data_IF_000964337130
#
_entry.id   IF_000964337130
#
_cell.length_a   1.000
_cell.length_b   1.000
_cell.length_c   1.000
_cell.angle_alpha   90.00
_cell.angle_beta   90.00
_cell.angle_gamma   90.00
#
_symmetry.space_group_name_H-M   'P 1'
#
loop_
_entity.id
_entity.type
_entity.pdbx_description
1 polymer ?
#
# COMPACT_ATOMS: atom_id res chain seq x y z
N UNK A 1 34.05 -21.64 33.49
CA UNK A 1 34.25 -22.17 31.92
C UNK A 1 32.83 -21.72 30.87
N UNK A 2 32.67 -20.27 29.98
CA UNK A 2 32.38 -19.92 28.48
C UNK A 2 30.60 -20.34 28.65
N UNK A 3 30.23 -19.38 28.01
CA UNK A 3 30.24 -18.35 27.56
C UNK A 3 28.96 -17.17 27.33
N UNK A 4 29.26 -15.94 27.14
CA UNK A 4 28.23 -15.52 27.09
C UNK A 4 28.00 -15.97 24.94
N UNK A 5 26.53 -15.37 24.87
CA UNK A 5 25.86 -15.60 23.31
C UNK A 5 25.10 -14.28 23.74
N UNK A 6 25.53 -12.76 23.13
CA UNK A 6 24.33 -11.92 22.75
C UNK A 6 24.14 -12.17 21.91
N UNK A 7 22.64 -12.26 21.40
CA UNK A 7 22.11 -12.21 19.98
C UNK A 7 21.45 -10.57 19.88
N UNK A 8 22.49 -9.79 19.55
CA UNK A 8 22.01 -8.23 19.51
C UNK A 8 21.50 -8.49 17.84
N UNK A 9 19.73 -8.54 18.02
CA UNK A 9 19.38 -8.40 16.69
C UNK A 9 19.14 -7.27 16.67
N UNK A 10 19.62 -6.21 15.82
CA UNK A 10 19.27 -4.73 15.77
C UNK A 10 18.42 -4.33 14.55
N UNK A 11 17.36 -4.92 14.87
CA UNK A 11 15.79 -4.62 14.01
C UNK A 11 15.35 -3.54 14.56
N UNK A 12 15.41 -2.16 13.75
CA UNK A 12 15.24 -0.93 13.65
C UNK A 12 14.09 -0.75 12.12
N UNK A 13 13.46 -1.63 13.24
CA UNK A 13 12.32 -0.74 12.30
C UNK A 13 12.03 0.85 12.83
N UNK A 14 12.66 1.44 12.13
CA UNK A 14 12.52 2.80 12.10
C UNK A 14 11.03 3.57 11.05
N UNK A 15 11.03 4.42 11.83
CA UNK A 15 9.23 5.39 11.30
C UNK A 15 9.89 5.99 10.24
N UNK A 16 9.44 5.82 8.89
CA UNK A 16 8.37 7.06 8.18
C UNK A 16 8.93 8.20 8.54
N UNK A 17 10.58 8.24 7.97
CA UNK A 17 10.66 9.71 7.72
C UNK A 17 10.77 9.69 6.10
N UNK A 18 10.46 11.09 5.84
CA UNK A 18 10.02 11.67 4.39
C UNK A 18 11.62 11.47 3.88
N UNK A 19 11.96 10.57 2.57
CA UNK A 19 13.32 10.57 2.02
C UNK A 19 13.36 11.78 1.51
N UNK A 20 14.69 12.18 2.09
CA UNK A 20 15.47 13.72 1.51
C UNK A 20 15.15 13.53 -0.43
N UNK A 21 14.75 14.96 -0.76
CA UNK A 21 14.60 15.00 -2.15
C UNK A 21 15.89 15.06 -2.98
N UNK A 22 16.58 14.40 -4.08
CA UNK A 22 17.46 14.51 -4.42
C UNK A 22 17.95 14.64 -6.10
N UNK A 23 18.38 15.66 -6.48
CA UNK A 23 19.02 15.72 -8.17
C UNK A 23 19.96 15.23 -8.48
N UNK A 24 20.61 13.77 -8.81
CA UNK A 24 22.30 13.33 -9.56
C UNK A 24 21.92 13.26 -10.72
N UNK A 25 23.54 12.89 -11.24
CA UNK A 25 23.53 11.99 -12.52
C UNK A 25 23.86 10.33 -12.35
N UNK A 26 23.11 10.23 -13.68
CA UNK A 26 23.26 8.94 -14.16
C UNK A 26 25.03 8.14 -14.27
N UNK A 27 25.37 7.01 -15.05
CA UNK A 27 26.40 6.77 -15.23
C UNK A 27 26.76 6.95 -17.13
N UNK A 28 25.54 8.10 -17.92
CA UNK A 28 25.35 8.38 -18.98
C UNK A 28 25.59 10.23 -18.76
N UNK A 29 25.14 10.86 -17.56
CA UNK A 29 25.02 11.85 -17.85
C UNK A 29 23.68 12.40 -17.48
N UNK A 30 22.64 12.02 -17.79
CA UNK A 30 21.25 11.65 -17.26
C UNK A 30 20.84 12.30 -16.03
N UNK A 31 19.89 12.96 -15.78
CA UNK A 31 19.12 13.54 -14.56
C UNK A 31 18.25 12.92 -13.78
N UNK A 32 18.61 12.46 -12.67
CA UNK A 32 17.79 11.52 -11.92
C UNK A 32 17.60 11.97 -10.83
N UNK A 33 16.04 12.50 -10.35
CA UNK A 33 15.73 12.72 -9.55
C UNK A 33 14.61 11.47 -8.69
N UNK A 34 14.67 12.09 -7.22
CA UNK A 34 13.80 11.12 -6.45
C UNK A 34 11.95 10.81 -6.95
N UNK A 35 11.75 12.27 -7.83
CA UNK A 35 10.57 12.57 -8.74
C UNK A 35 10.08 11.52 -8.88
N UNK A 36 11.01 10.92 -9.83
CA UNK A 36 10.82 10.17 -10.81
C UNK A 36 10.12 8.63 -10.24
N UNK A 37 10.00 8.06 -9.27
CA UNK A 37 9.77 7.14 -8.77
C UNK A 37 8.64 6.98 -7.80
N UNK A 38 7.97 8.34 -7.79
CA UNK A 38 6.38 7.99 -7.24
C UNK A 38 5.56 7.24 -7.53
N UNK A 39 6.09 6.43 -8.96
CA UNK A 39 5.03 5.28 -8.95
C UNK A 39 5.47 3.69 -8.63
N UNK A 40 6.54 4.02 -8.00
CA UNK A 40 7.38 2.40 -8.07
C UNK A 40 7.86 2.47 -6.12
N UNK A 41 8.57 1.41 -6.05
CA UNK A 41 9.57 1.22 -4.79
C UNK A 41 10.65 1.11 -5.06
N UNK A 42 10.88 2.49 -4.52
CA UNK A 42 12.99 2.74 -4.57
C UNK A 42 13.31 2.12 -4.09
N UNK A 43 14.64 0.79 -4.14
CA UNK A 43 15.91 0.24 -3.56
C UNK A 43 16.80 1.21 -4.09
N UNK A 44 17.44 2.10 -3.17
CA UNK A 44 18.39 2.89 -3.23
C UNK A 44 19.52 2.38 -2.38
N UNK A 45 20.61 1.63 -2.92
CA UNK A 45 21.42 0.95 -1.91
C UNK A 45 23.24 1.76 -2.25
N UNK A 46 23.92 2.02 -1.11
CA UNK A 46 24.77 2.90 -1.56
C UNK A 46 26.06 2.04 -0.73
N UNK A 47 27.09 1.81 -1.59
CA UNK A 47 28.36 1.43 -1.74
C UNK A 47 29.98 1.48 -2.22
N UNK A 48 30.44 1.18 -1.65
CA UNK A 48 32.25 1.38 -1.40
C UNK A 48 32.72 2.01 -2.87
N UNK A 49 33.13 0.85 -3.32
CA UNK A 49 33.37 0.66 -4.77
C UNK A 49 33.19 -0.35 -5.45
N UNK A 50 32.83 -0.15 -6.74
CA UNK A 50 32.63 -0.97 -7.97
C UNK A 50 33.50 -1.82 -8.23
N UNK A 51 34.93 -1.83 -7.96
CA UNK A 51 36.15 -2.91 -8.09
C UNK A 51 36.39 -3.74 -7.04
N UNK A 52 35.67 -3.53 -6.13
CA UNK A 52 35.46 -4.40 -4.46
C UNK A 52 34.75 -5.83 -4.68
N UNK A 53 35.75 -6.86 -4.52
CA UNK A 53 34.87 -8.17 -4.20
C UNK A 53 33.52 -8.26 -3.37
N UNK A 54 33.57 -7.76 -2.38
CA UNK A 54 32.01 -7.80 -1.91
C UNK A 54 31.01 -7.27 -3.00
N UNK A 55 31.11 -5.60 -3.34
CA UNK A 55 29.96 -4.79 -4.28
C UNK A 55 30.38 -5.41 -5.46
N UNK A 56 31.01 -6.39 -5.99
CA UNK A 56 30.41 -7.37 -7.41
C UNK A 56 29.80 -8.28 -6.90
N UNK A 57 30.23 -8.63 -5.72
CA UNK A 57 28.98 -10.03 -5.58
C UNK A 57 27.50 -9.18 -4.84
N UNK A 58 27.30 -8.30 -4.33
CA UNK A 58 26.10 -7.26 -4.11
C UNK A 58 24.99 -7.11 -5.55
N UNK A 59 26.24 -6.74 -6.45
CA UNK A 59 25.42 -6.16 -7.72
C UNK A 59 25.07 -7.64 -8.19
N UNK A 60 25.65 -8.48 -8.69
CA UNK A 60 25.19 -9.41 -9.27
C UNK A 60 24.07 -10.48 -8.46
N UNK A 61 24.22 -10.12 -7.23
CA UNK A 61 22.84 -10.72 -6.87
C UNK A 61 21.82 -9.91 -6.80
N UNK A 62 21.98 -8.54 -6.96
CA UNK A 62 20.53 -7.75 -7.68
C UNK A 62 20.13 -7.95 -9.05
N UNK A 63 21.22 -8.21 -9.67
CA UNK A 63 21.23 -8.62 -11.29
C UNK A 63 20.37 -9.82 -11.14
N UNK A 64 20.75 -11.02 -10.46
CA UNK A 64 20.20 -12.13 -10.47
C UNK A 64 18.27 -11.93 -9.92
N UNK A 65 18.25 -11.16 -9.23
CA UNK A 65 17.07 -11.38 -8.39
C UNK A 65 16.19 -10.26 -9.08
N UNK A 66 16.80 -9.22 -9.88
CA UNK A 66 16.14 -7.99 -10.67
C UNK A 66 14.38 -8.30 -11.20
N UNK A 67 14.64 -9.60 -11.82
CA UNK A 67 13.49 -9.89 -12.02
C UNK A 67 11.92 -10.20 -10.88
N UNK A 68 12.78 -10.30 -9.76
CA UNK A 68 12.06 -10.60 -9.02
C UNK A 68 10.92 -9.14 -8.14
N UNK A 69 12.67 -8.06 -8.27
CA UNK A 69 12.05 -6.37 -7.82
C UNK A 69 11.35 -5.50 -8.92
N UNK A 70 11.30 -6.21 -9.85
CA UNK A 70 10.40 -5.47 -11.26
C UNK A 70 9.13 -5.80 -10.84
N UNK A 71 8.86 -7.35 -10.54
CA UNK A 71 7.64 -7.86 -10.66
C UNK A 71 6.46 -7.58 -9.21
N UNK A 72 7.88 -7.30 -8.67
CA UNK A 72 6.94 -6.41 -6.97
C UNK A 72 6.72 -4.70 -7.12
N UNK A 73 7.13 -4.12 -8.41
CA UNK A 73 7.24 -3.05 -8.52
C UNK A 73 8.02 -2.46 -7.95
N UNK A 74 9.39 -2.94 -8.12
CA UNK A 74 10.62 -1.90 -7.27
C UNK A 74 11.40 -1.94 -8.47
N UNK A 75 12.41 -0.61 -8.20
CA UNK A 75 13.60 -0.17 -9.07
C UNK A 75 14.82 -0.27 -7.87
N UNK A 76 15.62 -1.09 -8.51
CA UNK A 76 16.87 -0.79 -7.99
C UNK A 76 17.83 0.39 -8.48
N UNK A 77 18.49 0.92 -7.55
CA UNK A 77 19.61 2.13 -8.06
C UNK A 77 20.76 2.15 -7.11
N UNK A 78 21.84 1.81 -7.47
CA UNK A 78 22.96 1.76 -6.79
C UNK A 78 23.41 3.27 -6.83
N UNK A 79 24.70 3.82 -5.59
CA UNK A 79 25.32 4.91 -5.36
C UNK A 79 26.59 4.49 -4.69
N UNK A 80 27.67 5.09 -5.62
CA UNK A 80 29.07 5.39 -4.90
C UNK A 80 29.59 6.61 -5.59
N UNK A 81 31.13 6.65 -5.21
CA UNK A 81 31.79 8.32 -5.15
C UNK A 81 32.58 7.58 -6.41
N UNK A 82 32.60 6.61 -6.91
CA UNK A 82 33.30 6.12 -8.19
C UNK A 82 32.50 7.13 -9.56
N UNK A 83 33.79 7.26 -10.28
CA UNK A 83 33.53 7.87 -11.85
C UNK A 83 32.20 7.06 -12.54
N UNK A 84 31.97 8.18 -13.40
CA UNK A 84 30.92 7.76 -15.14
C UNK A 84 32.04 6.73 -15.22
N UNK A 85 33.00 6.81 -15.25
CA UNK A 85 33.76 5.40 -16.37
C UNK A 85 33.93 4.18 -15.77
N UNK A 86 33.88 4.65 -14.42
CA UNK A 86 34.38 3.44 -13.38
C UNK A 86 32.90 2.57 -13.50
N UNK A 87 31.84 3.58 -13.04
CA UNK A 87 30.37 3.02 -13.41
C UNK A 87 29.91 2.08 -14.78
N UNK A 88 30.41 2.71 -15.82
CA UNK A 88 30.20 2.25 -17.14
C UNK A 88 31.34 0.70 -17.35
N UNK A 89 32.23 0.76 -16.76
CA UNK A 89 33.32 -0.17 -17.34
C UNK A 89 32.52 -1.58 -16.04
N UNK A 90 32.15 -1.60 -14.80
CA UNK A 90 31.27 -2.01 -13.88
C UNK A 90 29.70 -2.83 -14.26
N UNK A 91 29.27 -1.93 -15.23
CA UNK A 91 27.86 -2.57 -15.66
C UNK A 91 27.84 -3.10 -16.74
N UNK A 92 28.59 -2.84 -17.47
CA UNK A 92 29.31 -3.79 -18.97
C UNK A 92 29.59 -5.16 -18.44
N UNK A 93 31.02 -5.08 -17.46
CA UNK A 93 31.33 -6.05 -17.30
C UNK A 93 31.18 -7.32 -16.86
N UNK A 94 29.82 -6.88 -15.76
CA UNK A 94 28.68 -7.69 -15.19
C UNK A 94 27.56 -7.86 -15.40
N UNK A 95 26.89 -7.27 -16.90
CA UNK A 95 25.30 -6.90 -16.98
C UNK A 95 24.49 -6.39 -16.19
N UNK A 96 25.27 -5.39 -16.01
CA UNK A 96 24.21 -4.88 -14.24
C UNK A 96 23.28 -4.03 -15.53
N UNK A 97 21.54 -4.36 -15.01
CA UNK A 97 20.92 -4.08 -15.38
C UNK A 97 20.29 -2.83 -14.85
N UNK A 98 20.36 -2.44 -13.89
CA UNK A 98 19.93 -0.97 -13.27
C UNK A 98 20.91 -0.01 -12.94
N UNK A 99 20.29 1.04 -12.82
CA UNK A 99 20.81 2.45 -13.05
C UNK A 99 21.97 2.82 -11.62
N UNK A 100 23.05 3.02 -12.49
CA UNK A 100 24.15 3.44 -10.94
C UNK A 100 24.57 5.36 -10.72
N UNK A 101 23.85 5.38 -10.06
CA UNK A 101 24.55 7.19 -9.84
C UNK A 101 25.79 7.55 -9.48
N UNK A 102 26.11 8.39 -9.73
CA UNK A 102 27.59 9.41 -9.60
C UNK A 102 27.34 9.95 -8.61
N UNK A 103 28.27 9.78 -7.12
CA UNK A 103 28.00 10.67 -5.77
C UNK A 103 29.38 11.04 -5.66
N UNK A 104 30.14 11.48 -6.62
CA UNK A 104 31.78 11.91 -6.47
C UNK A 104 32.43 12.62 -4.88
N UNK A 105 31.22 13.47 -4.65
CA UNK A 105 31.23 14.42 -3.76
C UNK A 105 30.52 13.99 -2.30
N UNK A 106 29.96 12.76 -2.46
CA UNK A 106 29.21 12.31 -1.86
C UNK A 106 28.38 13.00 -0.98
N UNK A 107 28.09 14.02 -1.85
CA UNK A 107 26.15 14.83 -1.04
C UNK A 107 25.17 13.93 -0.72
N UNK A 108 25.11 12.84 -1.80
CA UNK A 108 24.10 12.00 -1.31
C UNK A 108 23.70 10.72 -0.69
N UNK A 109 24.89 10.48 -0.54
CA UNK A 109 25.64 9.80 1.42
C UNK A 109 25.25 10.39 2.51
N UNK A 110 25.91 11.63 2.26
CA UNK A 110 25.41 12.60 3.55
C UNK A 110 24.29 13.20 3.69
N UNK A 111 23.72 13.04 2.56
CA UNK A 111 22.20 13.92 2.90
C UNK A 111 21.02 12.44 3.29
N UNK A 112 21.40 11.24 2.88
CA UNK A 112 20.67 10.06 3.41
C UNK A 112 21.18 9.45 5.18
N UNK A 113 22.18 10.25 5.16
CA UNK A 113 22.97 9.75 6.54
C UNK A 113 23.94 8.70 6.72
N UNK A 114 24.41 8.49 5.59
CA UNK A 114 24.99 7.45 5.24
C UNK A 114 26.30 7.99 5.51
N UNK A 115 27.19 6.51 6.60
CA UNK A 115 28.15 6.99 7.54
C UNK A 115 29.42 6.80 6.58
N UNK A 116 30.74 7.46 6.81
CA UNK A 116 31.86 7.48 5.81
C UNK A 116 32.68 6.61 6.79
N UNK A 117 33.54 5.44 6.28
CA UNK A 117 34.68 5.15 6.62
C UNK A 117 35.78 4.66 5.59
N UNK A 118 37.04 5.14 5.81
CA UNK A 118 38.24 5.41 5.36
C UNK A 118 38.09 6.44 3.95
N UNK A 119 37.24 7.39 4.19
CA UNK A 119 36.91 8.24 2.58
C UNK A 119 36.02 7.46 2.25
N UNK A 120 34.96 6.45 2.62
CA UNK A 120 33.71 5.71 1.59
C UNK A 120 32.81 5.63 2.12
N UNK A 121 31.87 6.04 1.35
CA UNK A 121 30.37 5.44 2.44
C UNK A 121 30.37 4.16 3.00
N UNK A 122 29.56 4.06 3.93
CA UNK A 122 29.33 2.60 4.55
C UNK A 122 28.33 1.89 3.79
N UNK A 123 28.19 0.62 3.35
CA UNK A 123 27.06 -0.48 2.97
C UNK A 123 25.47 0.08 3.70
N UNK A 124 25.18 0.55 3.08
CA UNK A 124 23.40 1.14 3.35
C UNK A 124 22.44 0.89 2.12
N UNK A 125 21.58 0.39 2.30
CA UNK A 125 19.88 0.08 1.57
C UNK A 125 18.79 0.92 2.37
N UNK A 126 18.59 1.40 1.31
CA UNK A 126 17.13 2.08 1.90
C UNK A 126 16.00 1.75 0.98
N UNK A 127 14.92 1.31 1.68
CA UNK A 127 13.69 1.18 0.56
C UNK A 127 12.48 2.37 0.89
N UNK A 128 12.40 2.76 -0.25
CA UNK A 128 11.63 4.01 -0.30
C UNK A 128 10.18 3.47 -1.05
N UNK A 129 9.22 4.14 -0.12
CA UNK A 129 7.87 4.13 -0.89
C UNK A 129 7.47 5.05 -2.01
N UNK A 130 6.17 4.43 -2.94
CA UNK A 130 5.70 5.53 -3.85
C UNK A 130 4.73 6.59 -2.73
N UNK A 131 5.01 7.28 -1.70
CA UNK A 131 4.84 8.72 -0.97
C UNK A 131 5.87 9.28 -1.02
N UNK A 132 7.31 8.67 -1.10
CA UNK A 132 8.64 9.20 -0.92
C UNK A 132 9.08 9.14 0.61
N UNK A 133 8.73 8.06 1.17
CA UNK A 133 8.74 7.39 3.04
C UNK A 133 9.69 6.57 2.77
N UNK A 134 10.91 6.49 3.59
CA UNK A 134 11.77 5.25 3.81
C UNK A 134 11.06 4.73 4.84
N UNK A 135 10.84 3.11 4.37
CA UNK A 135 9.77 2.22 4.57
C UNK A 135 10.91 1.06 5.68
N UNK A 136 12.21 1.34 5.29
CA UNK A 136 13.36 0.03 5.59
C UNK A 136 14.63 0.67 5.34
N UNK A 137 15.39 0.43 6.62
CA UNK A 137 16.38 1.16 6.25
C UNK A 137 17.62 -0.28 7.04
N UNK A 138 18.55 -0.69 6.07
CA UNK A 138 19.29 -1.74 6.29
C UNK A 138 21.44 -0.91 6.31
N UNK A 139 21.85 -1.27 7.42
CA UNK A 139 23.26 -1.06 7.28
C UNK A 139 24.11 -2.18 7.40
N UNK A 140 24.62 -3.06 7.23
CA UNK A 140 25.99 -3.87 7.49
C UNK A 140 27.34 -3.20 7.00
N UNK A 141 28.15 -3.48 7.70
CA UNK A 141 29.55 -3.84 6.89
C UNK A 141 30.30 -4.81 6.49
N UNK A 142 29.56 -6.01 6.61
CA UNK A 142 29.95 -7.46 6.04
C UNK A 142 29.02 -8.67 5.41
N UNK A 143 27.69 -8.47 5.87
CA UNK A 143 26.80 -9.55 5.18
C UNK A 143 26.25 -9.35 3.80
N UNK A 144 26.38 -9.08 2.61
CA UNK A 144 25.64 -8.24 1.77
C UNK A 144 24.56 -9.27 1.19
N UNK A 145 24.69 -10.36 1.73
CA UNK A 145 23.86 -11.25 0.83
C UNK A 145 22.52 -11.67 1.50
N UNK A 146 22.79 -11.26 2.65
CA UNK A 146 21.15 -11.53 3.99
C UNK A 146 20.27 -9.72 3.61
N UNK A 147 20.97 -8.78 2.90
CA UNK A 147 20.39 -7.21 2.88
C UNK A 147 19.38 -7.80 1.80
N UNK A 148 19.92 -8.20 0.49
CA UNK A 148 19.38 -8.66 -0.92
C UNK A 148 17.80 -9.29 -0.43
N UNK A 149 18.29 -10.42 -0.03
CA UNK A 149 16.93 -11.16 0.71
C UNK A 149 15.68 -10.61 1.40
N UNK A 150 16.50 -9.68 2.06
CA UNK A 150 15.13 -8.99 3.14
C UNK A 150 14.47 -7.94 2.39
N UNK A 151 15.71 -7.41 1.75
CA UNK A 151 14.73 -6.30 0.37
C UNK A 151 13.62 -7.22 -0.60
N UNK A 152 14.46 -8.07 -0.77
CA UNK A 152 12.79 -8.99 -1.58
C UNK A 152 11.72 -9.47 -0.89
N UNK A 153 12.54 -9.60 0.55
CA UNK A 153 10.92 -10.11 1.45
C UNK A 153 10.14 -8.63 1.40
N UNK A 154 10.65 -7.72 2.08
CA UNK A 154 9.84 -6.18 1.80
C UNK A 154 9.62 -5.85 1.11
N UNK A 155 10.21 -6.02 -0.41
CA UNK A 155 9.10 -5.49 -1.25
C UNK A 155 7.91 -6.55 -2.02
N UNK A 156 8.35 -7.59 -1.55
CA UNK A 156 7.14 -8.54 -1.77
C UNK A 156 6.07 -8.17 -0.72
N UNK A 157 5.83 -7.79 0.14
CA UNK A 157 5.39 -7.78 1.15
C UNK A 157 4.79 -6.25 1.35
N UNK A 158 5.20 -5.32 -0.01
CA UNK A 158 4.74 -4.23 -0.15
C UNK A 158 3.94 -4.49 -1.65
N UNK A 159 4.95 -5.04 -2.78
CA UNK A 159 3.71 -5.36 -3.56
C UNK A 159 2.60 -6.01 -3.46
N UNK A 160 2.24 -6.81 -2.21
CA UNK A 160 1.37 -7.51 -1.74
C UNK A 160 0.20 -6.84 -0.69
N UNK A 161 0.69 -5.63 -1.32
CA UNK A 161 -0.35 -4.46 -0.70
C UNK A 161 -1.71 -5.15 -1.28
N UNK A 162 -2.80 -5.30 -0.37
CA UNK A 162 -4.28 -6.14 -1.22
C UNK A 162 -4.79 -4.84 -1.01
N UNK A 163 -5.74 -4.27 -1.69
CA UNK A 163 -6.80 -2.98 -1.42
C UNK A 163 -8.19 -3.94 -1.47
N UNK A 164 -9.23 -2.87 -1.36
CA UNK A 164 -10.44 -3.83 -1.59
C UNK A 164 -10.57 -3.35 -2.84
N UNK A 165 -9.86 -2.86 -3.92
CA UNK A 165 -9.86 -3.14 -5.60
C UNK A 165 -9.63 -4.55 -5.71
N UNK A 166 -9.51 -5.56 -4.90
CA UNK A 166 -8.31 -6.46 -5.33
C UNK A 166 -8.99 -7.61 -4.91
N UNK A 167 -10.40 -7.92 -3.94
CA UNK A 167 -11.11 -8.73 -4.01
C UNK A 167 -12.47 -8.51 -4.44
N UNK A 168 -12.84 -9.47 -4.51
CA UNK A 168 -14.51 -10.12 -5.44
C UNK A 168 -15.41 -9.14 -4.19
N UNK A 169 -16.23 -8.47 -4.91
CA UNK A 169 -17.21 -7.92 -4.07
C UNK A 169 -17.89 -8.53 -3.61
N UNK A 170 -18.83 -9.79 -3.65
CA UNK A 170 -19.34 -10.48 -2.81
C UNK A 170 -18.52 -11.18 -1.71
N UNK A 171 -17.45 -11.64 -1.89
CA UNK A 171 -16.54 -12.21 -0.43
C UNK A 171 -15.95 -10.81 0.42
N UNK A 172 -16.26 -10.04 -0.07
CA UNK A 172 -15.74 -8.36 0.66
C UNK A 172 -16.84 -8.25 1.51
N UNK A 173 -18.07 -8.04 0.77
CA UNK A 173 -19.27 -7.98 1.63
C UNK A 173 -19.65 -8.81 2.55
N UNK A 174 -19.65 -9.97 2.53
CA UNK A 174 -20.41 -10.82 2.98
C UNK A 174 -19.31 -10.86 4.69
N UNK A 175 -17.89 -11.02 4.44
CA UNK A 175 -17.24 -10.96 5.61
C UNK A 175 -16.93 -9.72 5.97
N UNK A 176 -17.30 -8.09 5.73
CA UNK A 176 -17.23 -7.09 6.48
C UNK A 176 -18.53 -6.84 6.94
N UNK A 177 -19.95 -7.81 6.68
CA UNK A 177 -20.77 -8.00 7.09
C UNK A 177 -20.94 -8.74 8.40
N UNK A 178 -20.46 -9.77 8.36
CA UNK A 178 -19.53 -10.84 9.70
C UNK A 178 -18.72 -10.11 10.88
N UNK A 179 -17.56 -9.28 10.24
CA UNK A 179 -17.02 -8.57 11.08
C UNK A 179 -18.33 -7.45 11.60
N UNK A 180 -18.55 -6.19 11.21
CA UNK A 180 -19.68 -5.46 11.95
C UNK A 180 -20.72 -6.76 12.34
N UNK A 181 -21.12 -7.61 12.24
CA UNK A 181 -22.02 -8.39 13.60
C UNK A 181 -21.06 -9.06 14.72
N UNK A 182 -20.50 -9.17 14.62
CA UNK A 182 -19.02 -9.97 15.71
C UNK A 182 -18.58 -8.43 16.32
N UNK A 183 -18.50 -7.28 15.89
CA UNK A 183 -18.17 -6.46 16.89
C UNK A 183 -19.22 -6.05 17.62
N UNK A 184 -20.38 -5.80 17.97
CA UNK A 184 -21.24 -5.76 18.30
C UNK A 184 -21.34 -4.34 18.82
N UNK A 185 -20.96 -3.58 18.18
CA UNK A 185 -21.05 -1.68 18.17
C UNK A 185 -22.00 -1.08 17.42
N UNK A 186 -22.42 -1.47 16.17
CA UNK A 186 -23.14 -1.40 15.32
C UNK A 186 -24.93 -1.23 16.04
N UNK A 187 -25.64 -0.50 16.57
CA UNK A 187 -27.07 -0.46 17.39
C UNK A 187 -27.96 -0.71 16.18
N UNK A 188 -28.88 -2.03 16.36
CA UNK A 188 -30.08 -2.60 15.59
C UNK A 188 -30.73 -1.55 15.60
N UNK A 189 -31.66 -0.80 14.57
CA UNK A 189 -32.82 0.03 15.08
C UNK A 189 -34.23 -1.10 15.52
N UNK A 190 -34.91 -0.53 16.27
CA UNK A 190 -36.49 -1.36 16.18
C UNK A 190 -36.85 -1.75 15.22
N UNK A 191 -36.60 -0.84 14.31
CA UNK A 191 -37.90 -0.91 12.63
C UNK A 191 -37.33 -1.72 11.70
N UNK A 192 -35.95 -2.29 12.10
CA UNK A 192 -34.93 -2.88 11.12
C UNK A 192 -36.02 -4.51 10.74
N UNK A 193 -37.07 -4.70 11.30
CA UNK A 193 -37.84 -6.40 11.05
C UNK A 193 -38.88 -5.79 10.60
N UNK A 194 -39.51 -4.35 10.64
CA UNK A 194 -41.27 -4.44 9.75
C UNK A 194 -40.51 -3.74 8.52
N UNK A 195 -39.35 -2.90 8.39
CA UNK A 195 -39.03 -2.25 6.98
C UNK A 195 -38.77 -2.97 5.47
N UNK A 196 -39.16 -2.35 4.88
CA UNK A 196 -38.85 -2.66 3.30
C UNK A 196 -37.29 -1.43 2.99
N UNK A 197 -36.41 -2.10 1.84
CA UNK A 197 -35.15 -1.44 1.82
C UNK A 197 -35.58 0.13 1.21
N UNK A 198 -37.06 -0.52 -0.16
CA UNK A 198 -37.38 0.83 -0.86
C UNK A 198 -39.03 0.87 -1.18
N UNK A 199 -39.86 1.93 -1.24
CA UNK A 199 -40.96 1.95 -1.79
C UNK A 199 -41.33 1.00 -2.60
N UNK A 200 -40.27 1.20 -3.66
CA UNK A 200 -40.51 0.29 -4.65
C UNK A 200 -40.51 -1.87 -4.84
N UNK A 201 -40.37 -1.87 -3.72
CA UNK A 201 -39.99 -3.61 -2.98
C UNK A 201 -41.20 -4.06 -2.58
N UNK A 202 -41.94 -5.15 -2.99
CA UNK A 202 -43.00 -5.39 -2.91
C UNK A 202 -42.84 -6.22 -1.28
N UNK A 203 -41.60 -6.99 -1.00
CA UNK A 203 -41.09 -8.02 0.18
C UNK A 203 -40.44 -7.45 0.90
N UNK A 204 -40.04 -7.50 2.61
CA UNK A 204 -39.25 -6.96 3.01
C UNK A 204 -37.69 -7.84 2.57
N UNK A 205 -36.81 -7.45 3.65
CA UNK A 205 -35.54 -8.30 3.00
C UNK A 205 -35.60 -9.32 4.08
N UNK A 206 -35.32 -11.10 3.00
CA UNK A 206 -35.11 -12.30 4.24
C UNK A 206 -34.05 -12.44 4.63
N UNK A 207 -32.94 -11.47 4.32
CA UNK A 207 -31.75 -12.34 5.25
C UNK A 207 -32.58 -11.14 6.80
N UNK A 208 -32.31 -11.67 7.89
CA UNK A 208 -32.06 -11.02 9.13
C UNK A 208 -31.25 -10.09 9.53
N UNK A 209 -29.92 -10.30 8.83
CA UNK A 209 -28.49 -9.82 8.74
C UNK A 209 -28.65 -9.09 7.86
N UNK A 210 -29.74 -7.92 7.35
CA UNK A 210 -29.09 -7.21 5.97
C UNK A 210 -29.02 -6.05 6.27
N UNK A 211 -29.16 -5.63 7.32
CA UNK A 211 -28.74 -3.72 7.57
C UNK A 211 -27.33 -4.20 7.67
N UNK A 212 -26.80 -5.21 8.25
CA UNK A 212 -25.19 -5.46 7.91
C UNK A 212 -24.31 -5.64 6.84
N UNK A 213 -25.33 -6.17 5.76
CA UNK A 213 -24.81 -6.40 4.56
C UNK A 213 -24.97 -4.82 3.83
N UNK A 214 -25.94 -4.11 3.76
CA UNK A 214 -26.37 -2.74 3.78
C UNK A 214 -25.39 -1.52 3.95
N UNK A 215 -24.60 -1.39 5.31
CA UNK A 215 -23.70 -1.60 6.20
C UNK A 215 -22.21 -1.56 5.42
N UNK A 216 -22.16 -2.63 4.80
CA UNK A 216 -21.09 -3.15 4.22
C UNK A 216 -20.62 -2.90 3.08
N UNK A 217 -21.84 -2.68 2.00
CA UNK A 217 -21.74 -1.94 0.70
C UNK A 217 -21.57 -0.93 0.64
N UNK A 218 -22.42 -0.22 1.75
CA UNK A 218 -22.01 1.50 1.74
C UNK A 218 -20.41 1.83 1.94
N UNK A 219 -19.46 1.16 3.09
CA UNK A 219 -18.67 1.04 3.50
C UNK A 219 -17.63 1.36 2.20
N UNK A 220 -17.88 -0.49 1.17
CA UNK A 220 -16.93 -0.37 -0.27
C UNK A 220 -17.21 0.87 -0.97
N UNK A 221 -18.33 1.29 -1.32
CA UNK A 221 -19.26 2.32 -2.21
C UNK A 221 -18.27 3.57 -1.85
N UNK A 222 -18.29 3.72 -0.68
CA UNK A 222 -17.22 5.18 -0.52
C UNK A 222 -15.76 5.13 -0.24
N UNK A 223 -15.54 3.44 -0.20
CA UNK A 223 -14.25 3.83 -0.83
C UNK A 223 -13.48 3.90 -2.08
N UNK A 224 -14.36 3.07 -2.85
CA UNK A 224 -14.25 3.04 -4.10
C UNK A 224 -14.28 4.81 -4.94
N UNK A 225 -15.71 5.38 -4.40
CA UNK A 225 -16.19 6.93 -5.21
C UNK A 225 -16.12 7.60 -3.84
N UNK A 226 -15.04 8.80 -3.40
CA UNK A 226 -15.76 9.94 -2.30
C UNK A 226 -16.30 10.86 -2.94
N UNK A 227 -16.82 11.47 -1.77
CA UNK A 227 -18.00 12.39 -2.09
C UNK A 227 -19.26 12.56 -2.35
N UNK A 228 -19.38 11.10 -2.66
CA UNK A 228 -20.93 10.93 -2.75
C UNK A 228 -21.66 10.93 -1.46
N UNK A 229 -22.92 11.71 -1.95
CA UNK A 229 -23.62 12.08 -1.19
C UNK A 229 -25.36 10.63 -0.98
N UNK A 230 -26.35 11.01 0.11
CA UNK A 230 -27.48 10.47 0.23
C UNK A 230 -28.25 9.54 -1.06
N UNK A 231 -28.35 10.89 -1.61
CA UNK A 231 -29.38 10.63 -3.03
C UNK A 231 -28.58 10.34 -4.13
N UNK A 232 -27.33 10.11 -4.28
CA UNK A 232 -26.76 9.33 -5.37
C UNK A 232 -26.77 7.73 -4.91
N UNK A 233 -26.34 7.42 -3.37
CA UNK A 233 -27.15 5.95 -2.96
C UNK A 233 -28.20 5.08 -3.18
N UNK A 234 -29.17 6.35 -2.56
CA UNK A 234 -31.11 6.04 -3.35
C UNK A 234 -31.18 5.49 -4.58
N UNK A 235 -29.97 6.25 -5.38
CA UNK A 235 -30.33 5.95 -6.67
C UNK A 235 -29.50 4.68 -6.94
N UNK A 236 -28.61 4.51 -7.05
CA UNK A 236 -27.40 3.08 -6.99
C UNK A 236 -28.23 1.99 -5.93
N UNK A 237 -29.41 2.20 -5.07
CA UNK A 237 -30.32 1.01 -5.16
C UNK A 237 -31.67 1.32 -5.26
N UNK A 238 -31.95 2.05 -6.09
CA UNK A 238 -33.20 2.06 -6.72
C UNK A 238 -33.53 0.99 -7.62
N UNK A 239 -34.98 1.00 -8.30
CA UNK A 239 -35.00 0.22 -9.28
C UNK A 239 -36.65 0.14 -9.50
N UNK A 240 -36.95 -0.51 -10.64
CA UNK A 240 -38.17 -0.36 -11.32
C UNK A 240 -39.26 -1.01 -10.50
N UNK A 241 -40.29 -0.21 -10.57
CA UNK A 241 -41.62 -0.37 -9.63
C UNK A 241 -42.44 -1.05 -10.81
N UNK A 242 -43.27 -2.25 -10.28
CA UNK A 242 -44.30 -2.64 -10.74
C UNK A 242 -45.26 -1.86 -10.71
N UNK A 243 -45.72 -1.33 -11.81
CA UNK A 243 -47.30 -0.67 -11.48
C UNK A 243 -48.37 -1.22 -12.51
N UNK A 244 -48.57 -2.71 -11.91
CA UNK A 244 -49.31 -3.55 -12.63
C UNK A 244 -49.63 -3.40 -13.91
N UNK A 245 -50.75 -2.59 -14.19
CA UNK A 245 -50.85 -2.41 -15.63
C UNK A 245 -49.88 -1.41 -16.77
N UNK A 246 -49.69 -0.27 -16.05
CA UNK A 246 -48.90 0.53 -16.29
C UNK A 246 -46.83 0.52 -16.53
N UNK A 247 -46.77 1.03 -17.27
CA UNK A 247 -45.23 0.64 -17.85
C UNK A 247 -44.42 0.68 -16.37
N UNK A 248 -43.58 -0.16 -16.20
CA UNK A 248 -42.48 0.25 -15.15
C UNK A 248 -41.93 1.48 -15.30
N UNK A 249 -41.57 2.57 -13.86
CA UNK A 249 -41.11 3.50 -13.86
C UNK A 249 -39.77 3.40 -12.73
N UNK A 250 -38.64 4.01 -13.00
CA UNK A 250 -37.37 3.51 -11.67
C UNK A 250 -38.06 4.70 -10.79
N UNK A 251 -37.39 3.79 -9.65
CA UNK A 251 -38.06 4.76 -8.32
C UNK A 251 -36.82 4.69 -7.26
N UNK A 252 -36.03 5.52 -6.65
CA UNK A 252 -35.26 5.70 -5.72
C UNK A 252 -35.22 5.08 -4.72
N UNK A 253 -34.41 4.28 -4.02
CA UNK A 253 -34.60 3.41 -2.71
C UNK A 253 -34.59 4.47 -1.39
N UNK A 254 -35.19 4.06 -0.23
CA UNK A 254 -35.45 4.54 0.86
C UNK A 254 -34.77 5.50 1.49
N UNK A 255 -34.11 6.65 1.87
CA UNK A 255 -33.17 7.79 1.85
C UNK A 255 -33.32 7.35 3.34
N UNK A 256 -33.82 7.00 4.95
CA UNK A 256 -33.77 6.86 5.91
C UNK A 256 -32.91 5.73 6.04
N UNK A 257 -32.98 4.49 5.54
CA UNK A 257 -32.32 3.44 5.88
C UNK A 257 -30.79 3.75 6.04
N UNK A 258 -30.73 3.93 4.29
CA UNK A 258 -29.14 4.57 3.81
C UNK A 258 -28.57 5.80 4.48
N UNK A 259 -28.99 6.57 5.10
CA UNK A 259 -28.89 7.58 6.18
C UNK A 259 -28.41 7.28 7.45
N UNK A 260 -28.94 5.65 7.85
CA UNK A 260 -28.80 5.29 9.00
C UNK A 260 -27.33 4.44 9.19
N UNK A 261 -27.19 3.94 8.09
CA UNK A 261 -26.22 3.63 8.01
C UNK A 261 -25.15 4.01 7.86
N UNK A 262 -24.99 5.19 7.26
CA UNK A 262 -23.77 5.80 7.24
C UNK A 262 -23.59 6.67 8.00
N UNK A 263 -24.69 6.44 8.98
CA UNK A 263 -24.21 7.61 10.59
C UNK A 263 -23.32 6.47 11.24
N UNK A 264 -24.14 5.05 11.23
CA UNK A 264 -23.17 4.16 11.72
C UNK A 264 -22.14 4.31 10.94
N UNK A 265 -21.87 3.80 10.18
CA UNK A 265 -20.38 4.33 9.60
C UNK A 265 -19.34 5.23 10.16
N UNK A 266 -20.08 6.70 10.55
CA UNK A 266 -19.41 7.59 10.97
C UNK A 266 -19.26 7.42 12.17
N UNK A 267 -19.96 6.58 13.32
CA UNK A 267 -20.29 6.41 14.71
C UNK A 267 -18.75 5.80 15.14
N UNK A 268 -18.46 4.67 13.88
CA UNK A 268 -17.16 3.65 13.94
C UNK A 268 -16.22 4.18 13.12
N UNK A 269 -15.95 5.61 12.65
CA UNK A 269 -15.06 6.49 12.75
C UNK A 269 -14.56 5.57 10.95
N UNK A 270 -15.12 4.89 10.41
CA UNK A 270 -14.97 4.59 9.14
C UNK A 270 -14.91 5.43 8.05
N UNK A 271 -16.17 6.22 8.03
CA UNK A 271 -16.77 7.35 7.32
C UNK A 271 -16.69 8.87 7.68
N UNK A 272 -16.38 10.22 7.18
CA UNK A 272 -16.56 10.98 7.91
C UNK A 272 -17.08 12.19 7.13
N UNK A 273 -17.50 12.81 7.29
CA UNK A 273 -17.81 14.12 6.02
C UNK A 273 -17.07 14.85 5.33
N UNK A 274 -16.97 15.29 4.33
CA UNK A 274 -15.90 15.99 3.60
C UNK A 274 -16.97 17.62 3.70
N UNK A 275 -16.05 18.09 4.51
CA UNK A 275 -16.19 19.58 4.84
C UNK A 275 -15.67 20.87 3.45
N UNK A 276 -15.39 20.28 2.40
CA UNK A 276 -14.89 21.28 1.73
C UNK A 276 -16.11 21.08 0.66
N UNK A 277 -16.39 20.20 0.25
CA UNK A 277 -17.42 19.25 -0.79
C UNK A 277 -18.61 18.97 -0.93
N UNK A 278 -18.80 18.62 0.77
CA UNK A 278 -19.78 17.47 1.01
C UNK A 278 -19.91 16.51 1.10
N UNK A 279 -20.62 15.43 1.04
CA UNK A 279 -21.13 14.30 0.71
C UNK A 279 -19.87 13.40 1.73
N UNK A 280 -19.54 12.25 1.69
CA UNK A 280 -18.85 11.28 2.30
C UNK A 280 -17.53 10.78 2.04
N UNK A 281 -16.35 10.59 3.01
CA UNK A 281 -14.88 10.15 3.07
C UNK A 281 -14.66 9.41 3.57
N UNK A 282 -13.83 8.55 3.06
CA UNK A 282 -13.29 7.79 4.03
C UNK A 282 -12.15 8.09 4.70
N UNK A 283 -12.06 7.88 6.16
CA UNK A 283 -11.36 8.19 7.18
C UNK A 283 -10.12 6.92 6.98
N UNK A 284 -8.32 7.83 7.13
CA UNK A 284 -7.60 6.66 7.23
C UNK A 284 -7.50 5.88 8.12
N UNK A 285 -7.87 5.75 9.22
CA UNK A 285 -8.59 4.43 9.62
C UNK A 285 -9.42 3.67 9.72
N UNK A 286 -10.53 4.34 8.43
CA UNK A 286 -11.24 2.88 8.20
C UNK A 286 -10.63 2.20 6.36
N UNK A 287 -9.80 3.18 6.27
CA UNK A 287 -9.17 2.74 4.73
C UNK A 287 -8.36 1.30 5.14
N UNK A 288 -7.50 1.59 6.55
CA UNK A 288 -6.27 0.61 6.77
C UNK A 288 -7.63 -0.19 7.43
N UNK A 289 -8.37 -0.35 7.62
CA UNK A 289 -9.41 -1.47 8.74
C UNK A 289 -9.65 -2.51 7.31
N UNK A 290 -10.59 -1.51 6.42
CA UNK A 290 -10.88 -2.22 5.08
C UNK A 290 -9.85 -3.25 4.42
N UNK A 291 -8.64 -2.19 4.60
CA UNK A 291 -7.46 -3.05 3.42
C UNK A 291 -7.48 -4.42 3.91
N UNK A 292 -6.95 -4.06 5.42
CA UNK A 292 -6.83 -5.50 6.50
C UNK A 292 -7.78 -6.55 5.84
N UNK A 293 -8.79 -5.96 6.01
CA UNK A 293 -9.83 -7.29 5.81
C UNK A 293 -9.89 -7.92 4.40
N UNK A 294 -9.42 -7.14 3.70
CA UNK A 294 -9.06 -7.32 2.21
C UNK A 294 -8.25 -8.74 2.00
N UNK A 295 -6.86 -8.20 2.81
CA UNK A 295 -6.12 -8.94 3.29
C UNK A 295 -6.09 -10.36 3.84
N UNK A 296 -6.61 -10.39 4.29
CA UNK A 296 -7.66 -11.77 5.01
C UNK A 296 -7.98 -12.54 4.20
N UNK A 297 -9.49 -11.69 3.27
CA UNK A 297 -9.72 -12.68 1.98
C UNK A 297 -8.85 -12.89 1.22
N UNK A 298 -8.07 -12.18 0.34
CA UNK A 298 -6.87 -12.43 -0.12
C UNK A 298 -6.20 -13.54 0.26
N UNK A 299 -5.49 -13.45 1.46
CA UNK A 299 -4.69 -14.88 2.26
C UNK A 299 -5.47 -16.24 2.17
N UNK A 300 -6.55 -16.10 2.69
CA UNK A 300 -7.53 -17.01 2.56
C UNK A 300 -7.68 -17.71 1.42
N UNK A 301 -8.04 -17.18 0.17
CA UNK A 301 -8.23 -17.35 -1.37
C UNK A 301 -7.18 -18.18 -1.86
N UNK A 302 -5.41 -17.62 -1.28
CA UNK A 302 -4.28 -18.51 -1.97
C UNK A 302 -4.01 -19.44 -0.90
N UNK A 303 -4.55 -19.95 0.19
CA UNK A 303 -4.57 -20.65 0.91
C UNK A 303 -5.40 -22.04 0.45
N UNK A 304 -6.40 -21.93 -0.32
CA UNK A 304 -7.15 -23.02 -0.79
C UNK A 304 -6.94 -23.23 -2.48
#
# INVERSE_FOLDING_TARGET
MLNHIKKNNSYVDVELDDAPDFKSHDMYGNTITLNQFRDKILILYFYPHDKSSESIKEALEFRDKYEQFIRNGAVVVGVSGDSSDSHKEFSKNYNIPFTLIVDDDHKLAKKYGVKTHLFTPTRTLFIIDQNQKIIHKCSSHLNCTEHISESLNTTHKMASSVTVKDVSASDFIATYARFLKKTGRVQIPKWVDIVKTATHKELPPTNPDWIFVRIAVLARKVYLRQGDGVATYRRCFGGNQRDGVRPNHFHVANGGVIRYCLKQLQNLKVVEVDASKGGRKITSTGRRDLDRIAKQIHDKKNKQ
#
